data_IF_464922256670
#
_entry.id   IF_464922256670
#
_cell.length_a   1.000
_cell.length_b   1.000
_cell.length_c   1.000
_cell.angle_alpha   90.00
_cell.angle_beta   90.00
_cell.angle_gamma   90.00
#
_symmetry.space_group_name_H-M   'P 1'
#
loop_
_entity.id
_entity.type
_entity.pdbx_description
1 polymer ?
#
# COMPACT_ATOMS: atom_id res chain seq x y z
N UNK A 1 -28.14 -28.61 -15.23
CA UNK A 1 -29.22 -27.42 -15.64
C UNK A 1 -28.43 -26.13 -15.75
N UNK A 2 -28.94 -25.37 -16.23
CA UNK A 2 -28.12 -23.37 -16.44
C UNK A 2 -28.47 -22.69 -15.33
N UNK A 3 -27.66 -22.85 -14.38
CA UNK A 3 -27.69 -21.89 -12.90
C UNK A 3 -28.10 -21.05 -13.37
N UNK A 4 -28.61 -19.68 -12.59
CA UNK A 4 -29.66 -18.81 -12.79
C UNK A 4 -28.35 -17.09 -12.76
N UNK A 5 -28.77 -16.57 -13.11
CA UNK A 5 -27.67 -15.05 -13.01
C UNK A 5 -27.27 -14.62 -11.02
N UNK A 6 -28.36 -14.84 -10.52
CA UNK A 6 -28.41 -14.69 -9.36
C UNK A 6 -27.59 -15.70 -8.17
N UNK A 7 -27.88 -17.41 -9.06
CA UNK A 7 -27.30 -18.30 -8.31
C UNK A 7 -25.13 -18.38 -9.01
N UNK A 8 -25.46 -17.37 -9.79
CA UNK A 8 -23.93 -17.73 -10.62
C UNK A 8 -23.09 -16.20 -9.78
N UNK A 9 -24.07 -15.28 -9.54
CA UNK A 9 -23.22 -14.49 -9.12
C UNK A 9 -22.78 -14.81 -7.37
N UNK A 10 -23.79 -15.43 -6.60
CA UNK A 10 -23.58 -16.12 -5.41
C UNK A 10 -22.16 -17.03 -5.14
N UNK A 11 -22.39 -17.65 -6.34
CA UNK A 11 -21.11 -18.57 -6.41
C UNK A 11 -19.85 -18.11 -6.79
N UNK A 12 -19.72 -16.99 -7.58
CA UNK A 12 -18.72 -16.41 -8.16
C UNK A 12 -17.97 -15.61 -7.04
N UNK A 13 -19.48 -14.47 -6.35
CA UNK A 13 -18.91 -13.65 -5.01
C UNK A 13 -18.13 -14.46 -3.73
N UNK A 14 -18.55 -15.44 -3.91
CA UNK A 14 -18.63 -16.72 -2.76
C UNK A 14 -16.79 -17.03 -2.98
N UNK A 15 -16.70 -18.14 -4.16
CA UNK A 15 -15.60 -18.70 -4.27
C UNK A 15 -14.75 -18.02 -5.35
N UNK A 16 -15.37 -17.28 -6.05
CA UNK A 16 -14.15 -16.84 -6.89
C UNK A 16 -14.38 -17.71 -8.58
N UNK A 17 -13.32 -17.10 -9.76
CA UNK A 17 -13.07 -17.26 -11.22
C UNK A 17 -13.47 -19.03 -10.65
N UNK A 18 -11.93 -19.76 -10.28
CA UNK A 18 -11.23 -21.02 -10.40
C UNK A 18 -12.63 -22.21 -9.98
N UNK A 19 -13.07 -21.96 -8.67
CA UNK A 19 -13.93 -22.95 -7.68
C UNK A 19 -15.18 -22.96 -8.60
N UNK A 20 -16.05 -21.39 -8.74
CA UNK A 20 -16.89 -21.52 -9.59
C UNK A 20 -16.90 -22.20 -10.65
N UNK A 21 -15.94 -21.87 -11.49
CA UNK A 21 -15.87 -22.98 -12.90
C UNK A 21 -15.81 -24.72 -12.21
N UNK A 22 -15.22 -25.29 -11.51
CA UNK A 22 -15.10 -26.57 -10.82
C UNK A 22 -16.76 -26.82 -10.67
N UNK A 23 -17.35 -26.62 -9.70
CA UNK A 23 -18.43 -25.98 -9.48
C UNK A 23 -19.98 -26.33 -10.40
N UNK A 24 -19.58 -25.52 -11.76
CA UNK A 24 -20.57 -25.34 -12.54
C UNK A 24 -19.87 -26.39 -13.60
N UNK A 25 -18.93 -26.95 -13.14
CA UNK A 25 -17.90 -27.88 -14.47
C UNK A 25 -18.01 -27.42 -15.78
N UNK A 26 -17.55 -26.09 -16.04
CA UNK A 26 -17.26 -25.22 -16.78
C UNK A 26 -15.36 -24.80 -16.78
N UNK A 27 -15.10 -24.63 -18.06
CA UNK A 27 -13.92 -23.65 -17.84
C UNK A 27 -13.66 -22.22 -17.26
N UNK A 28 -12.59 -21.70 -17.17
CA UNK A 28 -12.40 -20.70 -16.68
C UNK A 28 -12.90 -19.30 -17.27
N UNK A 29 -12.31 -19.90 -18.25
CA UNK A 29 -12.94 -18.54 -19.23
C UNK A 29 -14.21 -18.59 -19.73
N UNK A 30 -14.90 -19.32 -19.47
CA UNK A 30 -16.67 -19.38 -19.39
C UNK A 30 -17.37 -18.49 -18.23
N UNK A 31 -16.46 -18.55 -17.03
CA UNK A 31 -16.62 -17.44 -16.23
C UNK A 31 -16.84 -16.71 -16.15
N UNK A 32 -15.60 -16.01 -16.35
CA UNK A 32 -15.06 -14.73 -17.20
C UNK A 32 -16.20 -13.84 -18.02
N UNK A 33 -16.36 -14.97 -18.78
CA UNK A 33 -17.90 -14.24 -20.33
C UNK A 33 -18.75 -13.71 -19.99
N UNK A 34 -19.27 -15.10 -18.82
CA UNK A 34 -20.68 -14.66 -18.24
C UNK A 34 -20.50 -13.55 -17.12
N UNK A 35 -19.67 -13.59 -16.28
CA UNK A 35 -19.43 -12.25 -15.33
C UNK A 35 -19.71 -11.21 -16.18
N UNK A 36 -18.69 -10.85 -17.32
CA UNK A 36 -18.92 -9.76 -18.12
C UNK A 36 -20.14 -9.43 -18.56
N UNK A 37 -21.05 -10.45 -18.78
CA UNK A 37 -22.27 -10.30 -19.65
C UNK A 37 -23.33 -9.97 -18.57
N UNK A 38 -23.14 -10.61 -17.01
CA UNK A 38 -24.09 -10.64 -15.95
C UNK A 38 -24.08 -8.67 -15.92
N UNK A 39 -22.33 -8.37 -15.37
CA UNK A 39 -22.14 -6.77 -15.09
C UNK A 39 -22.80 -5.98 -16.46
N UNK A 40 -22.42 -5.95 -17.58
CA UNK A 40 -23.66 -5.26 -18.32
C UNK A 40 -24.82 -5.58 -18.43
N UNK A 41 -25.30 -6.35 -18.08
CA UNK A 41 -26.41 -6.29 -18.08
C UNK A 41 -27.34 -6.16 -16.88
N UNK A 42 -26.76 -6.34 -15.92
CA UNK A 42 -27.12 -5.32 -14.28
C UNK A 42 -26.33 -3.66 -13.80
N UNK A 43 -25.82 -3.42 -14.90
CA UNK A 43 -25.00 -2.47 -14.76
C UNK A 43 -24.31 -1.95 -13.49
N UNK A 44 -23.64 -3.52 -12.99
CA UNK A 44 -22.95 -3.13 -11.45
C UNK A 44 -21.97 -4.19 -11.61
N UNK A 45 -20.60 -3.95 -11.32
CA UNK A 45 -19.65 -5.29 -11.22
C UNK A 45 -19.67 -6.45 -10.07
N UNK A 46 -19.54 -7.11 -10.52
CA UNK A 46 -19.37 -8.82 -9.94
C UNK A 46 -18.19 -9.23 -9.55
N UNK A 47 -17.57 -8.96 -8.20
CA UNK A 47 -16.31 -9.11 -7.68
C UNK A 47 -16.15 -10.51 -7.00
N UNK A 48 -14.94 -11.13 -7.42
CA UNK A 48 -14.47 -12.22 -6.48
C UNK A 48 -14.18 -12.22 -4.82
N UNK A 49 -14.32 -12.59 -3.80
CA UNK A 49 -13.98 -12.56 -2.90
C UNK A 49 -12.45 -11.60 -2.94
N UNK A 50 -11.12 -12.07 -3.44
CA UNK A 50 -10.09 -11.37 -3.24
C UNK A 50 -10.18 -9.93 -3.99
N UNK A 51 -11.41 -9.58 -4.43
CA UNK A 51 -11.08 -8.35 -5.58
C UNK A 51 -12.74 -7.64 -4.93
N UNK A 52 -13.50 -8.20 -3.92
CA UNK A 52 -14.68 -7.38 -3.14
C UNK A 52 -13.94 -6.10 -2.84
N UNK A 53 -14.53 -4.72 -3.03
CA UNK A 53 -14.25 -3.63 -2.79
C UNK A 53 -14.34 -3.58 -0.79
N UNK A 54 -13.25 -4.40 -0.33
CA UNK A 54 -12.88 -3.66 1.13
C UNK A 54 -13.41 -2.71 1.71
N UNK A 55 -14.20 -1.79 2.00
CA UNK A 55 -14.27 -0.36 2.63
C UNK A 55 -12.99 0.51 2.95
N UNK A 56 -11.94 0.33 2.91
CA UNK A 56 -11.23 -0.09 4.18
C UNK A 56 -10.51 1.64 3.88
N UNK A 57 -9.63 1.59 2.59
CA UNK A 57 -8.66 2.79 2.74
C UNK A 57 -8.64 3.15 1.04
N UNK A 58 -8.61 4.73 1.52
CA UNK A 58 -8.92 5.68 0.41
C UNK A 58 -7.60 5.86 -0.46
N UNK A 59 -8.48 5.66 -1.81
CA UNK A 59 -7.08 5.69 -3.14
C UNK A 59 -6.32 6.52 -2.86
N UNK A 60 -6.82 7.58 -2.74
CA UNK A 60 -5.54 9.26 -2.64
C UNK A 60 -6.56 10.11 -1.31
N UNK A 61 -5.39 10.72 -0.72
CA UNK A 61 -5.26 11.45 0.43
C UNK A 61 -4.65 12.75 -0.39
N UNK A 62 -5.43 13.82 -0.63
CA UNK A 62 -4.63 15.39 -0.62
C UNK A 62 -4.90 15.93 0.22
N UNK A 63 -3.63 16.23 0.37
CA UNK A 63 -3.06 17.59 1.21
C UNK A 63 -2.24 18.80 0.75
N UNK A 64 -2.60 20.07 1.16
CA UNK A 64 -2.12 21.22 0.54
C UNK A 64 -0.73 21.45 1.87
N UNK A 65 0.67 21.85 1.61
CA UNK A 65 1.39 22.02 2.27
C UNK A 65 2.27 23.22 1.76
N UNK A 66 2.15 24.44 2.20
CA UNK A 66 2.51 25.58 1.58
C UNK A 66 3.56 26.04 1.78
N UNK A 67 4.35 25.68 3.19
CA UNK A 67 5.38 25.98 3.44
C UNK A 67 5.41 25.12 4.60
N UNK A 68 7.23 24.67 4.82
CA UNK A 68 7.02 23.40 6.03
C UNK A 68 8.19 22.13 4.99
N UNK A 69 8.15 21.30 6.07
CA UNK A 69 8.55 19.82 5.65
C UNK A 69 7.37 18.42 5.88
N UNK A 70 7.88 18.07 4.80
CA UNK A 70 7.03 16.68 4.34
C UNK A 70 8.39 15.75 5.00
N UNK A 71 8.01 15.01 5.70
CA UNK A 71 9.05 14.15 6.38
C UNK A 71 8.61 12.47 5.20
N UNK A 72 9.25 11.93 4.29
CA UNK A 72 8.68 10.18 3.82
C UNK A 72 9.71 9.30 4.08
N UNK A 73 9.33 8.12 4.59
CA UNK A 73 10.17 7.19 4.42
C UNK A 73 9.16 5.71 4.71
N UNK A 74 10.00 4.79 4.09
CA UNK A 74 9.42 3.42 3.80
C UNK A 74 10.35 2.03 4.18
N UNK A 75 9.22 1.03 4.12
CA UNK A 75 10.54 -0.41 3.62
C UNK A 75 10.62 -0.33 5.58
N UNK A 76 10.39 -0.16 6.64
CA UNK A 76 10.45 -0.43 7.84
C UNK A 76 11.28 -1.26 8.09
N UNK A 77 9.88 -2.52 7.79
CA UNK A 77 9.64 -3.79 7.94
C UNK A 77 10.25 -3.85 9.70
N UNK A 78 9.77 -3.39 10.96
CA UNK A 78 9.75 -3.60 12.12
C UNK A 78 9.97 -4.80 12.56
N UNK A 79 10.96 -4.74 13.00
CA UNK A 79 11.32 -6.16 13.79
C UNK A 79 11.48 -6.32 15.34
N UNK A 80 10.34 -7.00 16.09
CA UNK A 80 10.92 -6.86 17.52
C UNK A 80 11.74 -6.75 17.74
N UNK A 81 12.40 -5.95 18.88
CA UNK A 81 13.64 -5.65 20.06
C UNK A 81 14.79 -5.03 18.99
N UNK A 82 14.50 -4.73 17.58
CA UNK A 82 15.92 -4.32 16.35
C UNK A 82 15.27 -2.97 16.72
N UNK A 83 16.24 -2.05 16.83
CA UNK A 83 15.87 -0.39 16.21
C UNK A 83 17.01 -0.40 15.41
N UNK A 84 16.72 0.32 14.05
CA UNK A 84 17.75 0.06 13.02
C UNK A 84 18.78 1.82 12.92
N UNK A 85 19.86 1.69 12.43
CA UNK A 85 20.27 3.20 12.61
C UNK A 85 19.63 4.08 11.69
N UNK A 86 19.05 3.45 10.83
CA UNK A 86 18.05 4.55 9.43
C UNK A 86 17.12 4.69 10.73
N UNK A 87 16.27 3.77 11.38
CA UNK A 87 15.24 4.75 12.34
C UNK A 87 15.74 5.61 13.35
N UNK A 88 16.41 5.28 14.14
CA UNK A 88 17.28 6.46 14.88
C UNK A 88 17.42 7.99 13.85
N UNK A 89 18.43 7.65 12.90
CA UNK A 89 18.80 8.69 12.17
C UNK A 89 17.30 9.62 11.76
N UNK A 90 15.91 8.93 11.67
CA UNK A 90 15.07 9.27 11.09
C UNK A 90 14.40 10.05 12.73
N UNK A 91 14.32 9.76 13.88
CA UNK A 91 14.09 10.49 14.67
C UNK A 91 14.39 11.51 15.01
N UNK A 92 16.20 11.77 14.78
CA UNK A 92 16.83 12.80 14.69
C UNK A 92 16.14 13.98 13.78
N UNK A 93 16.40 13.51 12.47
CA UNK A 93 15.50 14.47 11.25
C UNK A 93 14.01 14.77 11.79
N UNK A 94 13.26 14.14 12.48
CA UNK A 94 11.90 14.55 12.63
C UNK A 94 12.47 15.63 13.75
N UNK A 95 12.82 15.41 14.70
CA UNK A 95 13.54 16.67 15.32
C UNK A 95 14.34 17.89 14.91
N UNK A 96 14.95 17.50 14.02
CA UNK A 96 15.77 18.73 13.50
C UNK A 96 14.94 19.74 13.01
N UNK A 97 13.98 19.06 11.66
CA UNK A 97 13.07 19.77 10.64
C UNK A 97 11.97 19.91 10.72
N UNK A 98 11.15 19.47 12.09
CA UNK A 98 9.70 19.49 12.36
C UNK A 98 9.05 19.41 11.59
N UNK A 99 8.87 18.19 11.04
CA UNK A 99 7.51 18.24 9.58
C UNK A 99 6.27 18.72 10.01
N UNK A 100 5.68 18.98 9.22
CA UNK A 100 4.51 19.92 9.34
C UNK A 100 3.46 18.16 8.73
N UNK A 101 4.07 16.98 8.19
CA UNK A 101 3.65 15.40 7.80
C UNK A 101 4.97 15.01 7.57
N UNK A 102 4.60 14.25 8.20
CA UNK A 102 5.05 12.34 8.42
C UNK A 102 4.02 11.50 7.12
N UNK A 103 4.76 10.98 5.87
CA UNK A 103 4.18 10.13 5.82
C UNK A 103 5.25 8.56 5.56
N UNK A 104 4.63 7.61 6.57
CA UNK A 104 5.14 6.07 6.72
C UNK A 104 4.59 5.44 5.06
N UNK A 105 5.85 5.39 4.43
CA UNK A 105 5.27 5.14 2.49
C UNK A 105 4.93 3.87 2.38
N UNK A 106 4.67 2.70 3.29
CA UNK A 106 4.49 1.41 3.50
C UNK A 106 5.36 0.55 3.82
N UNK A 107 5.16 -0.79 3.99
CA UNK A 107 6.15 -1.58 4.44
C UNK A 107 6.37 -1.45 5.71
N UNK A 108 6.02 -1.00 6.62
CA UNK A 108 5.99 -0.91 8.23
C UNK A 108 5.93 -2.05 8.82
N UNK A 109 4.68 -2.89 8.55
CA UNK A 109 4.72 -3.93 8.62
C UNK A 109 5.39 -4.96 8.01
N UNK A 110 6.06 -6.21 8.43
CA UNK A 110 6.27 -7.18 7.95
C UNK A 110 5.66 -8.70 7.51
N UNK A 111 4.72 -9.39 8.95
CA UNK A 111 4.00 -9.96 8.39
C UNK A 111 4.93 -11.26 8.12
N UNK A 112 5.63 -11.57 8.59
CA UNK A 112 7.14 -12.76 8.15
C UNK A 112 5.84 -13.88 7.93
N UNK A 113 5.18 -14.30 9.13
CA UNK A 113 4.66 -15.00 9.61
C UNK A 113 3.34 -15.98 9.44
N UNK A 114 2.83 -15.04 8.74
CA UNK A 114 1.81 -15.32 7.72
C UNK A 114 1.94 -14.64 5.78
N UNK A 115 3.41 -15.12 5.63
CA UNK A 115 3.71 -14.49 4.11
C UNK A 115 2.98 -15.88 3.41
N UNK A 116 2.89 -15.28 2.13
CA UNK A 116 2.60 -16.51 1.27
C UNK A 116 4.17 -17.37 0.75
N UNK A 117 4.89 -17.23 0.97
CA UNK A 117 6.17 -17.51 0.77
C UNK A 117 6.62 -18.57 1.69
N UNK A 118 7.70 -19.21 1.73
CA UNK A 118 7.83 -20.19 2.36
C UNK A 118 9.06 -19.44 3.28
N UNK A 119 9.33 -19.98 4.25
CA UNK A 119 10.64 -19.49 5.48
C UNK A 119 11.25 -20.02 4.52
N UNK A 120 12.54 -19.37 5.00
CA UNK A 120 13.95 -19.79 4.62
C UNK A 120 14.65 -20.36 5.59
N UNK A 121 15.27 -21.57 5.46
CA UNK A 121 15.47 -22.50 6.20
C UNK A 121 14.67 -22.83 7.86
N UNK A 122 15.08 -22.85 8.48
CA UNK A 122 14.70 -23.18 10.18
C UNK A 122 14.42 -21.51 10.93
N UNK A 123 14.48 -20.78 10.29
CA UNK A 123 14.32 -19.37 11.04
C UNK A 123 12.50 -19.29 11.94
N UNK A 124 13.21 -18.47 12.63
CA UNK A 124 11.42 -18.59 13.62
C UNK A 124 11.40 -16.81 13.21
N UNK A 125 9.79 -16.91 12.69
CA UNK A 125 9.32 -15.81 12.50
C UNK A 125 8.59 -15.62 13.71
N UNK A 126 8.39 -14.12 14.17
CA UNK A 126 8.02 -12.81 15.13
C UNK A 126 6.40 -14.16 15.25
N UNK A 127 5.49 -13.89 16.40
CA UNK A 127 4.34 -13.72 15.76
C UNK A 127 3.80 -12.36 15.20
N UNK A 128 2.45 -12.65 14.86
CA UNK A 128 1.69 -11.41 14.10
C UNK A 128 1.81 -10.35 15.47
N UNK A 129 1.33 -10.70 16.73
CA UNK A 129 1.71 -9.65 17.76
C UNK A 129 2.60 -8.94 18.21
N UNK A 130 3.87 -9.25 17.86
CA UNK A 130 4.87 -8.86 18.18
C UNK A 130 5.54 -8.32 17.17
N UNK A 131 5.32 -8.48 15.86
CA UNK A 131 5.18 -7.39 14.46
C UNK A 131 4.41 -6.30 14.69
N UNK A 132 3.25 -6.21 15.23
CA UNK A 132 2.23 -5.13 15.50
C UNK A 132 3.02 -4.28 16.74
N UNK A 133 3.46 -4.59 18.19
CA UNK A 133 3.74 -4.27 18.99
C UNK A 133 5.13 -3.55 18.60
N UNK A 134 5.61 -4.26 17.70
CA UNK A 134 7.06 -3.82 17.13
C UNK A 134 6.90 -2.23 16.21
N UNK A 135 5.88 -2.29 15.72
CA UNK A 135 5.09 -0.99 14.57
C UNK A 135 4.78 -0.17 15.32
N UNK A 136 4.22 -0.45 16.57
CA UNK A 136 3.38 0.82 17.68
C UNK A 136 4.91 1.33 18.01
N UNK A 137 5.51 0.53 19.08
CA UNK A 137 6.75 1.30 19.42
C UNK A 137 7.51 2.37 19.04
N UNK A 138 7.40 1.87 17.26
CA UNK A 138 8.11 2.56 16.73
C UNK A 138 7.81 3.40 15.87
N UNK A 139 6.52 3.24 15.69
CA UNK A 139 5.85 4.56 14.84
C UNK A 139 5.64 5.37 15.87
N UNK A 140 5.05 4.85 17.15
CA UNK A 140 5.01 5.71 18.21
C UNK A 140 6.32 6.57 18.72
N UNK A 141 7.62 6.22 18.77
CA UNK A 141 8.67 7.08 18.71
C UNK A 141 8.49 7.85 17.95
N UNK A 142 8.19 7.73 16.50
CA UNK A 142 8.45 8.84 15.21
C UNK A 142 7.32 10.14 15.69
N UNK A 143 6.26 9.36 16.37
CA UNK A 143 4.84 10.10 17.04
C UNK A 143 4.96 11.45 17.52
N UNK A 144 6.26 11.05 18.68
CA UNK A 144 7.12 11.62 19.69
C UNK A 144 8.16 12.49 18.86
N UNK A 145 8.89 12.23 18.37
CA UNK A 145 9.53 13.07 17.64
C UNK A 145 9.28 14.09 16.92
N UNK A 146 8.22 13.78 16.15
CA UNK A 146 7.17 15.07 14.80
C UNK A 146 6.36 15.67 15.94
N UNK A 147 6.36 15.50 17.34
CA UNK A 147 5.01 16.25 17.47
C UNK A 147 4.10 17.38 17.39
N UNK A 148 2.75 17.23 16.87
CA UNK A 148 2.15 17.88 15.90
C UNK A 148 1.81 17.85 14.72
N UNK A 149 2.69 16.94 13.88
CA UNK A 149 2.83 16.40 12.53
C UNK A 149 0.98 15.56 12.08
N UNK A 150 1.15 16.11 11.22
CA UNK A 150 -0.10 15.42 10.16
C UNK A 150 0.35 13.70 10.23
N UNK A 151 -0.12 12.81 10.13
CA UNK A 151 0.42 11.20 9.92
C UNK A 151 -0.15 10.48 9.21
N UNK A 152 0.83 10.08 7.89
CA UNK A 152 -0.42 9.21 6.87
C UNK A 152 0.33 8.16 6.69
N UNK A 153 -0.02 7.05 6.21
CA UNK A 153 0.17 5.93 5.59
C UNK A 153 -0.36 5.15 4.50
N UNK A 154 0.53 5.70 3.50
CA UNK A 154 0.13 4.37 2.17
C UNK A 154 0.75 3.29 2.28
N UNK A 155 -0.23 2.53 2.41
CA UNK A 155 -0.32 0.88 2.87
C UNK A 155 1.10 0.05 1.54
N UNK A 156 1.94 -0.14 1.79
CA UNK A 156 2.66 -1.15 1.20
C UNK A 156 1.88 -3.08 0.98
N UNK A 157 2.71 -3.35 0.43
CA UNK A 157 2.16 -5.14 0.73
C UNK A 157 2.07 -6.20 1.16
N UNK A 158 3.49 -5.53 2.04
CA UNK A 158 3.28 -6.71 3.82
C UNK A 158 2.36 -5.75 4.25
N UNK A 159 1.86 -4.71 4.25
CA UNK A 159 1.17 -4.21 5.24
C UNK A 159 -0.12 -4.72 4.98
N UNK A 160 -0.67 -4.69 3.67
CA UNK A 160 -1.79 -5.62 3.50
C UNK A 160 -2.09 -6.85 3.56
N UNK A 161 -0.97 -7.73 3.77
CA UNK A 161 -0.91 -9.03 4.09
C UNK A 161 -1.79 -9.64 5.50
N UNK A 162 -1.64 -8.44 6.35
CA UNK A 162 -2.67 -8.76 7.71
C UNK A 162 -4.22 -8.99 7.54
N UNK A 163 -4.84 -8.12 6.91
CA UNK A 163 -6.04 -7.77 6.62
C UNK A 163 -5.88 -9.28 4.98
N UNK A 164 -5.35 -9.50 4.33
CA UNK A 164 -5.37 -10.30 3.67
C UNK A 164 -5.50 -11.51 3.67
N UNK A 165 -4.41 -11.98 4.91
CA UNK A 165 -4.85 -13.21 5.46
C UNK A 165 -6.31 -13.48 6.36
N UNK A 166 -6.33 -12.84 6.62
CA UNK A 166 -7.70 -12.46 7.68
C UNK A 166 -8.37 -12.97 6.92
N UNK A 167 -9.22 -11.73 5.73
CA UNK A 167 -10.04 -11.87 4.75
C UNK A 167 -10.34 -13.05 4.06
N UNK A 168 -8.98 -13.99 3.89
CA UNK A 168 -9.05 -15.30 2.80
C UNK A 168 -9.41 -16.26 3.47
N UNK A 169 -9.21 -16.15 4.74
CA UNK A 169 -9.53 -17.62 5.83
C UNK A 169 -11.05 -17.32 6.98
N UNK A 170 -10.96 -16.09 7.38
CA UNK A 170 -11.51 -15.80 8.36
C UNK A 170 -12.93 -14.12 7.90
N UNK A 171 -13.44 -14.44 6.79
CA UNK A 171 -14.02 -13.22 6.29
C UNK A 171 -15.17 -12.58 6.96
N UNK A 172 -15.89 -13.32 7.67
CA UNK A 172 -16.88 -13.23 8.97
C UNK A 172 -16.49 -12.34 10.14
N UNK A 173 -15.35 -11.97 10.32
CA UNK A 173 -14.69 -11.03 11.56
C UNK A 173 -14.34 -9.42 10.81
N UNK A 174 -14.79 -9.46 9.78
CA UNK A 174 -14.22 -8.09 8.78
C UNK A 174 -14.87 -6.87 9.45
N UNK A 175 -16.11 -7.15 10.88
CA UNK A 175 -16.64 -6.12 11.20
C UNK A 175 -16.38 -6.17 12.69
N UNK A 176 -15.02 -7.41 13.44
CA UNK A 176 -14.31 -7.14 15.02
C UNK A 176 -13.42 -6.31 14.75
N UNK A 177 -13.43 -5.28 15.83
CA UNK A 177 -12.36 -4.77 16.26
C UNK A 177 -10.65 -4.99 16.94
N UNK A 178 -10.03 -4.55 15.76
CA UNK A 178 -8.84 -5.46 15.94
C UNK A 178 -7.75 -6.08 14.74
N UNK A 179 -9.07 -6.33 13.95
CA UNK A 179 -8.88 -7.38 12.59
C UNK A 179 -8.33 -6.08 11.60
N UNK A 180 -8.47 -5.39 11.92
CA UNK A 180 -7.77 -4.13 10.42
C UNK A 180 -6.38 -3.70 11.23
N UNK A 181 -5.60 -3.41 10.32
CA UNK A 181 -3.87 -3.31 10.99
C UNK A 181 -4.42 -1.63 11.36
N UNK A 182 -4.69 -0.74 10.91
CA UNK A 182 -5.13 0.71 11.10
C UNK A 182 -5.95 0.57 12.39
N UNK A 183 -6.52 -0.58 12.95
CA UNK A 183 -6.90 -0.30 14.75
C UNK A 183 -5.53 -0.23 15.59
N UNK A 184 -4.48 -1.01 15.49
CA UNK A 184 -3.75 -1.35 16.47
C UNK A 184 -2.71 0.33 16.13
N UNK A 185 -2.66 1.24 15.12
CA UNK A 185 -2.40 2.52 14.60
C UNK A 185 -2.92 3.91 14.16
N UNK A 186 -3.60 3.98 15.28
CA UNK A 186 -4.67 5.14 14.88
C UNK A 186 -4.87 6.29 14.92
N UNK A 187 -3.27 6.99 15.14
CA UNK A 187 -2.82 8.69 14.59
C UNK A 187 -2.42 8.20 13.40
N UNK A 188 -2.15 6.92 12.77
CA UNK A 188 -1.64 6.96 11.24
C UNK A 188 -3.35 6.91 10.46
N UNK A 189 -3.15 8.14 8.95
CA UNK A 189 -3.89 7.96 8.27
C UNK A 189 -3.98 6.87 6.88
N UNK A 190 -4.73 5.55 7.17
CA UNK A 190 -4.09 4.76 5.71
C UNK A 190 -4.34 5.00 4.64
N UNK A 191 -4.37 4.89 3.60
CA UNK A 191 -4.31 4.96 1.96
C UNK A 191 -3.22 4.48 1.74
N UNK A 192 -4.13 4.60 -0.07
CA UNK A 192 -2.69 4.04 -0.93
C UNK A 192 -2.54 4.92 -1.62
N UNK A 193 -2.64 6.27 -1.71
CA UNK A 193 -1.40 7.67 -1.98
C UNK A 193 -1.60 9.02 -1.30
N UNK A 194 -0.72 9.64 -1.41
CA UNK A 194 -0.56 10.53 -0.54
C UNK A 194 -0.55 11.91 -1.67
N UNK A 195 -1.45 12.77 -2.00
CA UNK A 195 -1.00 13.40 -2.95
C UNK A 195 -0.63 15.24 -2.78
N UNK A 196 0.50 15.42 -2.84
CA UNK A 196 1.01 17.26 -2.14
C UNK A 196 0.63 17.68 -3.18
N UNK A 197 0.25 19.16 -3.10
CA UNK A 197 0.20 20.33 -4.03
C UNK A 197 -0.11 20.03 -5.22
N UNK A 198 -0.97 18.89 -5.42
CA UNK A 198 -1.17 18.48 -6.83
C UNK A 198 0.08 18.28 -7.94
N UNK A 199 0.83 18.25 -7.42
CA UNK A 199 2.22 17.97 -8.20
C UNK A 199 3.07 16.96 -7.86
N UNK A 200 3.10 16.29 -6.47
CA UNK A 200 3.88 15.07 -6.21
C UNK A 200 2.52 14.19 -5.28
N UNK A 201 3.64 13.06 -5.81
CA UNK A 201 2.22 11.70 -5.03
C UNK A 201 3.64 10.79 -4.48
N UNK A 202 3.09 10.72 -3.72
CA UNK A 202 3.26 9.32 -2.68
C UNK A 202 2.84 7.95 -2.85
N UNK A 203 3.36 6.79 -2.80
CA UNK A 203 2.98 6.13 -3.08
C UNK A 203 3.87 4.89 -2.89
N UNK A 204 3.46 3.66 -1.92
CA UNK A 204 4.25 2.63 -1.98
C UNK A 204 5.11 2.02 -3.05
N UNK A 205 4.15 1.66 -3.72
CA UNK A 205 4.46 0.62 -5.18
C UNK A 205 3.68 1.49 -6.70
N UNK A 206 4.50 1.24 -7.64
CA UNK A 206 4.04 2.09 -8.72
C UNK A 206 4.91 0.91 -9.92
N UNK A 207 5.57 1.52 -10.71
CA UNK A 207 6.51 0.19 -11.36
C UNK A 207 7.84 -0.07 -10.80
N UNK A 208 8.42 -1.38 -11.44
CA UNK A 208 9.37 -1.71 -10.80
C UNK A 208 10.46 -1.72 -12.05
N UNK A 209 11.36 -2.09 -11.24
CA UNK A 209 12.88 -2.87 -11.79
C UNK A 209 13.70 -1.55 -12.18
N UNK A 210 15.22 -2.04 -12.63
CA UNK A 210 16.16 -1.16 -12.54
C UNK A 210 16.24 0.33 -12.88
N UNK A 211 14.84 0.90 -13.85
CA UNK A 211 14.85 1.85 -14.07
C UNK A 211 13.41 2.47 -13.26
N UNK A 212 13.18 1.79 -11.86
CA UNK A 212 11.49 3.09 -11.68
C UNK A 212 11.51 3.99 -11.66
N UNK A 213 12.54 4.70 -10.93
CA UNK A 213 12.27 6.20 -10.71
C UNK A 213 11.97 7.14 -11.70
N UNK A 214 12.49 6.31 -12.91
CA UNK A 214 12.63 6.99 -14.30
C UNK A 214 11.48 6.89 -14.76
N UNK A 215 11.09 5.62 -15.11
CA UNK A 215 9.72 5.22 -15.21
C UNK A 215 8.37 5.59 -14.58
N UNK A 216 8.56 6.16 -13.39
CA UNK A 216 8.04 6.60 -12.12
C UNK A 216 7.35 7.84 -12.78
N UNK A 217 8.12 8.63 -12.98
CA UNK A 217 7.88 9.89 -13.32
C UNK A 217 7.80 10.23 -14.59
N UNK A 218 8.04 9.67 -15.43
CA UNK A 218 7.48 9.69 -16.91
C UNK A 218 5.78 9.19 -16.76
N UNK A 219 5.72 8.37 -16.46
CA UNK A 219 4.23 7.21 -15.99
C UNK A 219 3.55 8.45 -15.28
N UNK A 220 4.10 8.98 -13.86
CA UNK A 220 3.22 9.76 -13.26
C UNK A 220 2.95 11.31 -13.71
N UNK A 221 3.72 11.93 -14.87
CA UNK A 221 4.22 12.76 -15.14
C UNK A 221 4.08 14.35 -14.07
N UNK A 222 4.41 13.61 -12.97
CA UNK A 222 4.65 14.52 -11.32
C UNK A 222 5.82 13.95 -10.76
N UNK A 223 6.06 15.04 -9.67
CA UNK A 223 7.09 14.68 -8.33
C UNK A 223 6.61 13.11 -8.43
N UNK A 224 7.06 11.87 -7.75
CA UNK A 224 6.86 10.71 -7.59
C UNK A 224 7.72 9.95 -6.58
N UNK A 225 7.15 10.08 -5.09
CA UNK A 225 8.09 9.06 -4.39
C UNK A 225 7.49 7.73 -4.42
N UNK A 226 8.15 6.33 -4.24
CA UNK A 226 8.10 5.08 -4.25
C UNK A 226 8.75 4.59 -2.99
N UNK A 227 8.96 3.39 -2.42
CA UNK A 227 9.38 2.79 -2.25
C UNK A 227 9.37 1.01 -2.31
N UNK A 228 9.27 -0.31 -1.24
CA UNK A 228 9.16 -1.23 -2.31
C UNK A 228 10.43 -1.70 -3.15
N UNK A 229 11.10 -1.52 -3.53
CA UNK A 229 12.26 -1.74 -3.90
C UNK A 229 13.53 -1.84 -3.51
N UNK A 230 13.55 -1.14 -2.59
CA UNK A 230 14.84 -0.73 -1.52
C UNK A 230 16.10 -0.17 -1.58
N UNK A 231 15.77 0.82 -2.87
CA UNK A 231 17.00 1.13 -4.06
C UNK A 231 16.70 2.69 -3.73
N UNK A 232 17.43 3.07 -2.76
CA UNK A 232 17.48 4.63 -2.62
C UNK A 232 18.45 5.32 -3.60
N UNK A 233 17.57 5.81 -4.11
CA UNK A 233 17.31 6.28 -5.86
C UNK A 233 17.16 7.99 -6.12
N UNK A 234 17.76 8.46 -6.91
CA UNK A 234 16.90 10.22 -7.08
C UNK A 234 16.93 10.28 -8.47
N UNK A 235 16.16 10.20 -9.35
CA UNK A 235 15.77 10.40 -10.87
C UNK A 235 14.97 12.00 -10.86
N UNK A 236 16.19 12.72 -11.97
CA UNK A 236 15.39 13.40 -12.93
C UNK A 236 15.12 13.18 -13.73
N UNK A 237 13.79 13.95 -14.17
CA UNK A 237 12.90 14.18 -15.40
C UNK A 237 12.72 15.43 -16.49
N UNK A 238 13.35 15.85 -17.23
CA UNK A 238 13.10 17.35 -17.69
C UNK A 238 12.47 17.12 -19.07
N UNK A 239 11.10 17.58 -19.26
CA UNK A 239 10.59 17.84 -19.94
C UNK A 239 10.55 19.23 -20.57
N UNK A 240 10.66 19.55 -22.21
CA UNK A 240 10.73 20.80 -22.51
C UNK A 240 9.42 21.38 -23.02
N UNK A 241 9.22 22.30 -23.53
CA UNK A 241 7.81 22.57 -23.54
C UNK A 241 7.57 22.91 -25.12
N UNK A 242 5.99 22.68 -25.54
CA UNK A 242 5.71 22.33 -26.86
C UNK A 242 6.26 23.68 -27.99
N UNK A 243 6.40 24.57 -27.02
CA UNK A 243 7.22 25.62 -27.70
C UNK A 243 8.44 26.60 -27.36
N UNK A 244 9.07 27.36 -28.23
CA UNK A 244 10.15 28.01 -27.61
C UNK A 244 10.44 29.01 -26.36
N UNK A 245 9.38 29.48 -26.19
CA UNK A 245 9.23 30.50 -24.86
C UNK A 245 8.79 29.33 -23.53
N UNK A 246 7.71 28.08 -24.02
CA UNK A 246 7.26 27.41 -22.71
C UNK A 246 8.70 26.95 -21.86
N UNK A 247 8.59 26.90 -20.11
CA UNK A 247 10.23 26.99 -19.58
C UNK A 247 9.65 25.14 -19.42
N UNK A 248 11.40 24.86 -19.49
CA UNK A 248 11.56 23.84 -19.25
C UNK A 248 10.58 23.29 -18.10
N UNK A 249 10.21 22.16 -17.46
CA UNK A 249 9.72 21.09 -16.35
C UNK A 249 10.54 20.29 -16.29
N UNK A 250 10.55 19.97 -14.89
CA UNK A 250 11.93 18.78 -14.37
C UNK A 250 10.20 18.38 -13.00
N UNK A 251 10.72 17.05 -13.24
CA UNK A 251 10.37 16.52 -12.23
C UNK A 251 10.76 15.19 -11.79
N UNK A 252 10.68 15.01 -10.35
CA UNK A 252 11.97 13.80 -9.79
C UNK A 252 10.93 12.53 -9.61
N UNK A 253 11.65 11.36 -9.90
CA UNK A 253 11.45 10.20 -8.95
C UNK A 253 12.61 9.95 -8.14
N UNK A 254 11.68 10.00 -7.02
CA UNK A 254 12.49 9.25 -5.60
C UNK A 254 11.81 7.43 -5.27
N UNK A 255 12.88 6.98 -5.28
CA UNK A 255 12.91 5.50 -4.27
C UNK A 255 13.45 6.19 -2.81
N UNK A 256 12.67 5.68 -1.28
CA UNK A 256 13.23 6.41 -0.45
C UNK A 256 14.46 5.04 0.36
N UNK A 257 14.25 4.02 -0.55
CA UNK A 257 15.21 3.05 0.11
C UNK A 257 14.71 2.04 1.39
N UNK A 258 15.53 1.24 2.27
CA UNK A 258 14.64 1.27 3.46
C UNK A 258 15.40 1.44 4.25
N UNK A 259 14.85 1.21 5.50
CA UNK A 259 14.86 1.76 6.90
C UNK A 259 14.97 0.18 7.82
N UNK A 260 14.79 -0.92 7.07
CA UNK A 260 15.45 -2.38 8.15
C UNK A 260 17.05 -2.31 7.73
#
# INVERSE_FOLDING_TARGET
MAVSDAEFIALFTQFGAAQTAKKLNIVERKVYERRRRIEKKYDRPVYAPSNAPTEHYPERRQIDVQDGVVLVFSDAHYWPGISSTAHRALLVACKKFKPKVVICNGDAFDGASISRHAAIGWEDSPSVADEIEACKERLGEIEAAAKGAKLFWPLGNHDARFESRLAAVAPEFVRVDGVHLKDHLPNWQPCWSVWINHDTVVKHRYKGGIHATHNNTLWASKNIVTGHLHSLKVTPYTTYGETADAPPRTTWGVDTGTLA
#
